data_IF_444504380818
#
_entry.id   IF_444504380818
#
_cell.length_a   1.000
_cell.length_b   1.000
_cell.length_c   1.000
_cell.angle_alpha   90.00
_cell.angle_beta   90.00
_cell.angle_gamma   90.00
#
_symmetry.space_group_name_H-M   'P 1'
#
loop_
_entity.id
_entity.type
_entity.pdbx_description
1 polymer ?
#
# COMPACT_ATOMS: atom_id res chain seq x y z
N UNK A 1 -0.46 24.99 -2.45
CA UNK A 1 -1.37 26.15 -2.38
C UNK A 1 -0.53 27.37 -2.79
N UNK A 2 0.82 26.98 -2.78
CA UNK A 2 1.55 28.41 -3.12
C UNK A 2 1.11 28.22 -4.63
N UNK A 3 1.85 26.93 -5.11
CA UNK A 3 1.82 27.08 -6.61
C UNK A 3 0.74 27.70 -7.23
N UNK A 4 -0.82 27.08 -6.75
CA UNK A 4 -1.92 27.60 -7.35
C UNK A 4 -2.07 29.20 -7.54
N UNK A 5 -1.47 29.85 -6.23
CA UNK A 5 -1.66 31.21 -6.15
C UNK A 5 -0.51 32.01 -7.03
N UNK A 6 0.52 31.18 -7.54
CA UNK A 6 1.42 32.02 -8.60
C UNK A 6 0.52 31.51 -10.08
N UNK A 7 -0.66 30.95 -10.09
CA UNK A 7 -1.17 31.04 -11.43
C UNK A 7 -0.98 29.55 -12.14
N UNK A 8 -0.21 28.29 -11.52
CA UNK A 8 0.10 27.15 -11.61
C UNK A 8 -1.64 26.28 -11.57
N UNK A 9 -1.77 25.23 -12.76
CA UNK A 9 -3.06 24.31 -13.15
C UNK A 9 -2.75 23.33 -11.70
N UNK A 10 -3.87 22.29 -11.58
CA UNK A 10 -3.91 21.59 -10.26
C UNK A 10 -2.70 20.75 -10.02
N UNK A 11 -2.89 20.31 -8.73
CA UNK A 11 -1.86 19.13 -8.24
C UNK A 11 -2.39 18.03 -8.83
N UNK A 12 -2.24 17.05 -9.49
CA UNK A 12 -2.36 15.37 -9.48
C UNK A 12 -1.54 14.67 -8.88
N UNK A 13 -1.76 14.16 -7.89
CA UNK A 13 -1.47 13.50 -6.66
C UNK A 13 -1.40 11.43 -7.02
N UNK A 14 -0.76 10.98 -7.49
CA UNK A 14 -0.75 9.73 -7.17
C UNK A 14 -0.91 8.89 -6.38
N UNK A 15 -1.47 8.06 -5.31
CA UNK A 15 -1.34 7.46 -4.22
C UNK A 15 -2.15 6.12 -4.12
N UNK A 16 -1.19 5.19 -3.48
CA UNK A 16 -1.47 3.63 -3.83
C UNK A 16 -2.78 3.03 -2.89
N UNK A 17 -3.19 4.25 -1.87
CA UNK A 17 -4.19 3.77 -0.43
C UNK A 17 -5.10 4.40 -0.85
N UNK A 18 -6.44 4.29 -0.45
CA UNK A 18 -7.92 5.28 -0.49
C UNK A 18 -7.85 5.64 1.07
N UNK A 19 -7.48 5.10 2.03
CA UNK A 19 -7.40 5.60 3.00
C UNK A 19 -6.64 6.91 3.46
N UNK A 20 -5.66 6.82 2.65
CA UNK A 20 -4.72 7.79 2.74
C UNK A 20 -5.09 8.94 1.99
N UNK A 21 -5.63 8.83 0.77
CA UNK A 21 -6.59 9.72 -0.43
C UNK A 21 -7.48 10.22 0.48
N UNK A 22 -8.51 9.89 1.36
CA UNK A 22 -9.27 10.36 2.38
C UNK A 22 -8.62 11.45 3.49
N UNK A 23 -7.64 11.08 4.04
CA UNK A 23 -6.89 11.89 4.62
C UNK A 23 -6.23 13.21 4.51
N UNK A 24 -5.68 12.89 3.00
CA UNK A 24 -5.18 13.87 2.06
C UNK A 24 -6.15 14.65 1.60
N UNK A 25 -6.90 14.44 1.43
CA UNK A 25 -8.62 15.25 1.02
C UNK A 25 -8.70 15.95 2.13
N UNK A 26 -8.89 15.84 3.01
CA UNK A 26 -9.48 16.07 4.44
C UNK A 26 -8.41 17.10 4.60
N UNK A 27 -7.19 16.84 4.44
CA UNK A 27 -6.31 18.07 5.18
C UNK A 27 -5.97 18.79 4.19
N UNK A 28 -6.14 18.95 2.72
CA UNK A 28 -6.41 19.86 1.79
C UNK A 28 -7.26 20.88 1.81
N UNK A 29 -8.44 20.77 2.07
CA UNK A 29 -9.52 20.95 2.41
C UNK A 29 -9.55 21.96 3.59
N UNK A 30 -9.01 21.56 5.35
CA UNK A 30 -8.50 22.22 6.29
C UNK A 30 -7.23 23.27 5.83
N UNK A 31 -6.17 22.99 5.00
CA UNK A 31 -5.66 24.13 4.70
C UNK A 31 -6.31 24.91 3.38
N UNK A 32 -7.39 25.19 2.94
CA UNK A 32 -8.23 25.49 2.35
C UNK A 32 -7.58 25.67 0.88
N UNK A 33 -7.96 24.32 0.60
CA UNK A 33 -7.87 23.70 -0.87
C UNK A 33 -8.83 22.70 -1.20
N UNK A 34 -9.50 23.09 -2.48
CA UNK A 34 -10.42 22.18 -3.19
C UNK A 34 -10.04 20.73 -3.59
N UNK A 35 -10.15 19.46 -2.91
CA UNK A 35 -9.47 18.45 -3.31
C UNK A 35 -10.74 17.33 -3.53
N UNK A 36 -10.63 16.36 -4.43
CA UNK A 36 -11.07 15.25 -5.04
C UNK A 36 -10.63 14.11 -4.88
N UNK A 37 -10.96 12.90 -5.24
CA UNK A 37 -10.61 11.64 -5.20
C UNK A 37 -11.09 10.58 -6.64
N UNK A 38 -10.39 10.50 -7.44
CA UNK A 38 -10.40 8.95 -8.54
C UNK A 38 -10.16 7.94 -8.13
N UNK A 39 -10.78 7.01 -7.54
CA UNK A 39 -10.68 5.56 -7.27
C UNK A 39 -11.63 4.82 -7.50
N UNK A 40 -11.68 3.44 -6.88
CA UNK A 40 -12.79 2.25 -7.27
C UNK A 40 -14.25 2.65 -6.51
N UNK A 41 -14.07 3.37 -5.58
CA UNK A 41 -15.24 3.08 -4.95
C UNK A 41 -16.24 4.72 -4.91
N UNK A 42 -15.75 5.46 -5.46
CA UNK A 42 -16.24 6.56 -6.17
C UNK A 42 -16.66 6.74 -7.30
N UNK A 43 -17.05 5.92 -8.08
CA UNK A 43 -17.04 5.77 -9.48
C UNK A 43 -17.97 7.35 -10.42
N UNK A 44 -19.40 6.80 -9.64
CA UNK A 44 -20.85 7.84 -9.69
C UNK A 44 -20.17 9.19 -9.54
N UNK A 45 -19.57 9.45 -8.96
CA UNK A 45 -18.91 10.99 -8.56
C UNK A 45 -18.01 11.41 -9.60
N UNK A 46 -17.28 10.57 -10.67
CA UNK A 46 -15.97 11.23 -11.41
C UNK A 46 -16.89 12.25 -12.69
N UNK A 47 -17.72 12.41 -13.09
CA UNK A 47 -18.50 13.38 -13.66
C UNK A 47 -18.49 14.85 -12.74
N UNK A 48 -18.41 14.85 -11.95
CA UNK A 48 -18.01 15.91 -11.25
C UNK A 48 -16.99 16.13 -10.79
N UNK A 49 -16.31 15.11 -10.89
CA UNK A 49 -14.92 15.63 -10.40
C UNK A 49 -14.05 16.26 -11.74
N UNK A 50 -14.86 15.85 -12.97
CA UNK A 50 -14.31 16.09 -13.86
C UNK A 50 -14.59 17.79 -14.55
N UNK A 51 -15.84 17.82 -13.97
CA UNK A 51 -16.38 19.72 -14.27
C UNK A 51 -15.62 20.02 -13.24
N UNK A 52 -15.22 19.68 -12.31
CA UNK A 52 -14.71 20.21 -11.47
C UNK A 52 -13.17 20.98 -11.85
N UNK A 53 -12.11 20.09 -13.00
CA UNK A 53 -11.06 20.23 -13.35
C UNK A 53 -11.39 21.08 -15.11
N UNK A 54 -12.55 21.00 -15.44
CA UNK A 54 -12.74 21.73 -16.58
C UNK A 54 -12.99 23.33 -16.32
N UNK A 55 -13.66 23.55 -15.39
CA UNK A 55 -13.97 24.75 -14.70
C UNK A 55 -12.62 25.54 -13.58
N UNK A 56 -11.49 25.02 -13.42
CA UNK A 56 -10.41 25.00 -12.90
C UNK A 56 -10.82 25.43 -11.52
N UNK A 57 -11.56 24.52 -10.89
CA UNK A 57 -11.98 24.88 -9.25
C UNK A 57 -11.58 23.62 -8.37
N UNK A 58 -10.45 23.08 -9.21
CA UNK A 58 -10.48 21.68 -8.31
C UNK A 58 -8.82 22.23 -7.91
N UNK A 59 -8.15 22.08 -6.70
CA UNK A 59 -6.66 22.01 -6.87
C UNK A 59 -5.73 21.28 -6.24
N UNK A 60 -6.57 19.53 -6.09
CA UNK A 60 -5.68 18.89 -5.62
C UNK A 60 -6.97 17.78 -6.60
N UNK A 61 -6.17 16.83 -7.42
CA UNK A 61 -6.82 15.91 -7.62
C UNK A 61 -5.90 14.50 -7.08
N UNK A 62 -6.72 13.31 -6.27
CA UNK A 62 -5.65 12.70 -6.13
C UNK A 62 -6.68 10.98 -6.13
N UNK A 63 -5.74 10.33 -7.65
CA UNK A 63 -5.85 9.05 -8.41
C UNK A 63 -5.39 8.08 -7.64
N UNK A 64 -6.00 7.21 -7.72
CA UNK A 64 -5.08 5.33 -7.80
C UNK A 64 -4.68 4.97 -8.73
N UNK A 65 -3.54 4.42 -9.05
CA UNK A 65 -3.30 3.51 -10.05
C UNK A 65 -3.51 2.99 -10.82
N UNK A 66 -4.37 2.48 -10.19
CA UNK A 66 -5.11 1.58 -10.78
C UNK A 66 -6.34 1.96 -12.06
N UNK A 67 -6.84 3.31 -11.75
CA UNK A 67 -7.31 4.44 -12.20
C UNK A 67 -6.91 4.62 -13.89
N UNK A 68 -5.77 4.60 -13.54
CA UNK A 68 -4.93 5.23 -14.76
C UNK A 68 -5.10 3.90 -16.11
N UNK A 69 -5.34 2.83 -16.00
CA UNK A 69 -5.72 2.05 -16.52
C UNK A 69 -7.20 1.68 -17.08
N UNK A 70 -8.19 2.42 -16.60
CA UNK A 70 -9.47 2.57 -17.01
C UNK A 70 -9.84 3.52 -18.30
N UNK A 71 -10.01 3.11 -19.51
CA UNK A 71 -10.26 3.94 -20.62
C UNK A 71 -11.28 5.28 -20.64
N UNK A 72 -12.22 5.62 -19.54
CA UNK A 72 -13.15 6.45 -19.03
C UNK A 72 -11.84 7.88 -18.78
N UNK A 73 -10.88 7.49 -18.16
CA UNK A 73 -9.76 8.28 -16.89
C UNK A 73 -8.87 8.96 -18.13
N UNK A 74 -8.40 7.44 -18.62
CA UNK A 74 -7.40 7.29 -19.69
C UNK A 74 -7.64 8.79 -20.71
N UNK A 75 -8.56 8.20 -21.23
CA UNK A 75 -9.11 9.50 -22.09
C UNK A 75 -8.81 10.81 -21.77
N UNK A 76 -8.84 11.30 -20.89
CA UNK A 76 -9.12 12.61 -20.21
C UNK A 76 -7.55 12.57 -19.38
N UNK A 77 -6.88 11.86 -19.40
CA UNK A 77 -5.27 11.95 -19.31
C UNK A 77 -4.49 13.13 -19.98
N UNK A 78 -4.46 12.67 -21.18
CA UNK A 78 -3.80 13.65 -21.79
C UNK A 78 -3.86 14.68 -21.34
N UNK A 79 -5.25 15.54 -21.59
CA UNK A 79 -5.56 16.92 -21.27
C UNK A 79 -5.71 17.75 -19.93
N UNK A 80 -5.68 16.58 -18.96
CA UNK A 80 -5.45 16.89 -17.22
C UNK A 80 -3.75 16.81 -17.42
N UNK A 81 -2.69 15.83 -17.81
CA UNK A 81 -1.53 16.22 -17.80
C UNK A 81 -0.79 17.67 -18.41
N UNK A 82 -1.63 18.22 -19.89
CA UNK A 82 -1.30 19.35 -20.35
C UNK A 82 -1.51 20.76 -19.51
N UNK A 83 -2.17 20.41 -17.93
CA UNK A 83 -2.86 21.60 -17.25
C UNK A 83 -2.15 21.46 -16.36
N UNK A 84 -1.62 20.50 -15.97
CA UNK A 84 -1.22 19.85 -14.41
C UNK A 84 0.00 20.84 -14.23
N UNK A 85 -0.36 21.93 -13.23
CA UNK A 85 0.95 22.09 -12.42
C UNK A 85 2.12 21.34 -11.78
N UNK A 86 1.46 20.21 -10.84
CA UNK A 86 2.74 19.79 -10.38
C UNK A 86 2.12 18.15 -9.96
N UNK A 87 2.76 17.37 -10.13
CA UNK A 87 2.35 15.58 -10.33
C UNK A 87 3.30 15.41 -8.72
N UNK A 88 2.53 14.68 -8.12
CA UNK A 88 2.75 13.93 -6.75
C UNK A 88 3.03 12.64 -6.76
N UNK A 89 3.86 11.89 -6.93
CA UNK A 89 4.04 10.58 -6.83
C UNK A 89 4.49 9.78 -5.33
N UNK A 90 3.28 9.52 -4.57
CA UNK A 90 3.59 9.25 -3.75
C UNK A 90 4.10 7.87 -3.06
N UNK A 91 4.71 7.05 -2.09
CA UNK A 91 5.36 5.95 -1.92
C UNK A 91 5.56 5.55 -3.13
N UNK A 92 6.65 6.46 -4.02
CA UNK A 92 7.52 6.24 -5.08
C UNK A 92 8.30 5.13 -4.98
N UNK A 93 8.88 3.75 -4.18
CA UNK A 93 9.34 2.60 -3.63
C UNK A 93 8.29 1.86 -5.18
N UNK A 94 7.32 1.93 -5.48
CA UNK A 94 6.41 0.87 -5.70
C UNK A 94 6.77 1.29 -7.34
N UNK A 95 7.57 2.12 -8.13
CA UNK A 95 7.76 2.85 -9.32
C UNK A 95 9.23 1.59 -9.21
N UNK A 96 10.14 1.16 -8.41
CA UNK A 96 10.84 0.76 -8.95
C UNK A 96 10.55 -0.96 -8.92
N UNK A 97 11.36 -1.64 -9.72
CA UNK A 97 11.62 -3.07 -9.84
C UNK A 97 12.52 -3.61 -8.13
N UNK A 98 13.12 -3.09 -7.85
CA UNK A 98 13.42 -3.50 -6.33
C UNK A 98 12.89 -2.86 -5.25
N UNK A 99 11.54 -2.21 -5.50
CA UNK A 99 10.84 -1.96 -4.73
C UNK A 99 9.92 -3.24 -3.72
N UNK A 100 9.72 -3.13 -2.48
CA UNK A 100 9.30 -4.06 -2.05
C UNK A 100 7.89 -4.29 -2.09
N UNK A 101 7.23 -3.32 -2.83
CA UNK A 101 5.48 -3.25 -3.00
C UNK A 101 5.50 -2.92 -4.46
N UNK A 102 6.40 -3.51 -5.39
CA UNK A 102 6.24 -3.54 -6.50
C UNK A 102 5.02 -3.40 -7.25
N UNK A 103 4.39 -2.44 -8.05
CA UNK A 103 2.98 -2.17 -8.89
C UNK A 103 3.22 -1.82 -10.10
N UNK A 104 2.83 -2.51 -11.38
CA UNK A 104 2.76 -2.31 -12.63
C UNK A 104 1.95 -1.40 -12.80
N UNK A 105 1.00 -1.02 -12.43
CA UNK A 105 0.30 0.36 -12.56
C UNK A 105 0.75 1.05 -12.29
N UNK A 106 1.76 1.69 -11.21
CA UNK A 106 2.28 2.78 -11.05
C UNK A 106 3.62 2.77 -11.99
N UNK A 107 4.48 1.47 -12.42
CA UNK A 107 5.36 1.84 -13.58
C UNK A 107 4.43 2.55 -14.87
N UNK A 108 3.69 2.04 -15.30
CA UNK A 108 3.07 2.73 -16.20
C UNK A 108 2.53 3.95 -15.96
N UNK A 109 2.50 4.09 -15.08
CA UNK A 109 2.08 5.81 -14.60
C UNK A 109 2.88 6.33 -14.83
N UNK A 110 4.13 6.62 -14.51
CA UNK A 110 5.88 7.01 -14.34
C UNK A 110 5.97 6.99 -15.54
N UNK A 111 5.99 5.92 -16.52
CA UNK A 111 6.36 6.43 -18.06
C UNK A 111 5.01 7.18 -18.82
N UNK A 112 4.01 7.31 -18.65
CA UNK A 112 3.03 8.29 -19.14
C UNK A 112 3.21 9.65 -18.17
N UNK A 113 3.66 9.93 -17.65
CA UNK A 113 4.04 11.19 -16.23
C UNK A 113 4.86 11.65 -17.32
N UNK A 114 6.25 10.88 -17.20
CA UNK A 114 7.34 11.45 -17.64
C UNK A 114 7.97 11.80 -19.75
N UNK A 115 6.30 11.31 -20.32
CA UNK A 115 6.55 11.52 -21.47
C UNK A 115 5.41 12.86 -22.04
N UNK A 116 5.46 13.72 -20.81
CA UNK A 116 4.72 14.59 -20.17
C UNK A 116 6.00 15.93 -20.00
N UNK A 117 6.34 16.87 -20.49
CA UNK A 117 7.45 17.36 -20.23
C UNK A 117 7.03 18.87 -19.71
N UNK A 118 5.86 19.17 -19.43
CA UNK A 118 5.44 20.43 -18.74
C UNK A 118 5.62 20.36 -17.22
N UNK A 119 5.15 19.79 -16.62
CA UNK A 119 4.85 19.47 -14.88
C UNK A 119 6.45 19.46 -14.65
N UNK A 120 6.11 19.58 -13.56
CA UNK A 120 7.24 19.33 -12.41
C UNK A 120 6.75 18.03 -11.70
N UNK A 121 7.90 17.03 -11.36
CA UNK A 121 7.47 15.62 -11.12
C UNK A 121 8.03 15.95 -9.29
N UNK A 122 7.02 15.42 -8.14
CA UNK A 122 7.51 15.07 -6.51
C UNK A 122 7.36 13.94 -6.85
N UNK A 123 8.66 13.20 -6.32
CA UNK A 123 8.36 11.53 -5.98
C UNK A 123 8.61 11.57 -4.64
N UNK A 124 7.81 10.71 -3.66
CA UNK A 124 7.89 10.52 -1.86
C UNK A 124 8.08 9.34 -1.54
N UNK A 125 8.84 9.33 -0.54
CA UNK A 125 8.55 7.43 -0.22
C UNK A 125 9.74 7.78 1.08
N UNK A 126 9.09 7.35 2.03
CA UNK A 126 9.67 6.58 3.66
C UNK A 126 10.68 5.77 3.36
N UNK A 127 10.69 4.69 2.59
CA UNK A 127 11.37 2.95 2.81
C UNK A 127 12.53 3.21 1.44
N UNK A 128 12.60 4.02 0.45
CA UNK A 128 13.94 3.57 -0.46
C UNK A 128 15.23 3.29 0.51
N UNK A 129 15.58 2.21 0.24
CA UNK A 129 16.82 2.22 0.39
C UNK A 129 17.82 2.65 -0.99
N UNK A 130 19.13 2.70 -1.31
CA UNK A 130 19.82 3.93 -2.11
C UNK A 130 20.22 2.86 -3.35
N UNK A 131 19.05 2.18 -3.51
CA UNK A 131 19.62 1.22 -5.27
C UNK A 131 17.91 1.79 -5.59
N UNK A 132 16.53 1.62 -4.71
CA UNK A 132 15.52 1.81 -5.20
C UNK A 132 15.94 3.58 -5.37
N UNK A 133 16.37 4.05 -4.71
CA UNK A 133 16.34 5.90 -4.46
C UNK A 133 17.12 5.94 -5.99
N UNK A 134 18.29 5.34 -6.24
CA UNK A 134 18.82 5.43 -7.22
C UNK A 134 17.33 4.90 -8.57
N UNK A 135 17.33 3.96 -8.46
CA UNK A 135 16.25 3.50 -9.69
C UNK A 135 14.92 4.19 -10.17
N UNK A 136 14.48 4.76 -8.67
CA UNK A 136 13.04 5.83 -8.83
C UNK A 136 14.05 7.38 -9.72
N UNK A 137 15.05 7.78 -9.24
CA UNK A 137 15.77 9.00 -9.28
C UNK A 137 16.22 8.70 -11.26
N UNK A 138 17.00 7.42 -11.81
CA UNK A 138 16.95 7.44 -12.99
C UNK A 138 15.71 7.79 -13.87
N UNK A 139 14.72 6.99 -13.14
CA UNK A 139 13.40 6.93 -14.28
C UNK A 139 12.89 8.35 -14.20
N UNK A 140 13.09 9.07 -13.04
CA UNK A 140 12.56 10.28 -13.15
C UNK A 140 13.20 11.60 -13.73
N UNK A 141 14.53 11.04 -14.34
CA UNK A 141 15.54 11.41 -14.99
C UNK A 141 16.54 12.17 -14.86
N UNK A 142 17.46 12.80 -15.97
CA UNK A 142 19.18 13.13 -15.28
C UNK A 142 18.73 14.35 -13.94
N UNK A 143 17.46 15.06 -14.37
CA UNK A 143 17.77 16.11 -13.57
C UNK A 143 17.15 16.08 -12.02
N UNK A 144 17.10 15.11 -12.07
CA UNK A 144 16.76 14.59 -10.69
C UNK A 144 17.09 14.98 -9.44
N UNK A 145 16.69 16.01 -8.49
CA UNK A 145 17.26 16.16 -7.22
C UNK A 145 16.72 15.43 -5.99
N UNK A 146 17.84 14.58 -4.95
CA UNK A 146 17.02 13.82 -4.25
C UNK A 146 17.64 14.45 -2.84
N UNK A 147 16.50 14.64 -2.40
CA UNK A 147 16.89 15.14 -0.56
C UNK A 147 16.33 13.47 0.22
N UNK A 148 17.22 13.66 0.77
CA UNK A 148 17.32 12.53 2.13
C UNK A 148 17.69 12.68 3.36
N UNK A 149 16.68 12.33 4.15
CA UNK A 149 16.43 12.58 5.29
C UNK A 149 16.92 11.81 6.20
N UNK A 150 16.87 11.96 7.81
CA UNK A 150 17.14 10.92 8.45
C UNK A 150 16.02 10.05 9.20
N UNK A 151 16.14 8.66 8.90
CA UNK A 151 14.98 7.46 9.52
C UNK A 151 15.23 7.09 10.83
N UNK A 152 16.41 7.68 11.63
CA UNK A 152 15.85 7.49 12.86
C UNK A 152 14.80 8.04 13.41
N UNK A 153 14.23 8.20 14.17
CA UNK A 153 13.46 8.22 15.54
C UNK A 153 13.51 8.51 16.49
N UNK A 154 13.89 9.19 17.57
CA UNK A 154 14.61 9.77 18.63
C UNK A 154 13.52 8.74 19.87
N UNK A 155 12.72 9.27 19.58
CA UNK A 155 11.17 9.00 20.47
C UNK A 155 10.56 7.18 20.80
N UNK A 156 11.37 6.62 19.43
CA UNK A 156 10.98 5.05 19.00
C UNK A 156 12.27 4.16 19.90
N UNK A 157 11.92 3.61 20.79
CA UNK A 157 13.21 2.49 21.51
C UNK A 157 13.02 1.31 20.96
N UNK A 158 13.88 0.57 19.95
CA UNK A 158 13.53 -1.08 19.51
C UNK A 158 14.02 -1.32 20.57
N UNK A 159 13.16 -2.96 20.77
CA UNK A 159 14.18 -4.09 21.20
C UNK A 159 13.20 -5.38 20.64
N UNK A 160 14.50 -6.39 20.71
CA UNK A 160 13.71 -7.68 20.56
C UNK A 160 13.76 -8.74 21.61
N UNK A 161 12.59 -9.55 21.87
CA UNK A 161 12.72 -10.48 22.87
C UNK A 161 12.66 -11.87 22.47
N UNK A 162 13.83 -12.55 22.45
CA UNK A 162 13.84 -13.79 21.42
C UNK A 162 14.12 -15.00 21.89
N UNK A 163 13.86 -16.02 21.45
CA UNK A 163 13.54 -17.44 22.45
C UNK A 163 12.73 -18.27 22.78
N UNK A 164 11.25 -17.22 23.37
CA UNK A 164 9.69 -17.27 23.37
C UNK A 164 9.32 -18.52 22.43
N UNK A 165 8.52 -19.33 23.24
CA UNK A 165 7.47 -20.35 22.74
C UNK A 165 6.43 -19.37 22.32
N UNK A 166 5.38 -19.91 21.77
CA UNK A 166 4.35 -19.34 20.98
C UNK A 166 3.32 -19.45 22.33
N UNK A 167 3.52 -19.94 23.44
CA UNK A 167 2.45 -19.36 24.66
C UNK A 167 3.38 -18.48 25.31
N UNK A 168 4.39 -18.08 25.97
CA UNK A 168 5.41 -17.39 26.01
C UNK A 168 5.07 -16.01 25.58
N UNK A 169 5.01 -16.05 24.66
CA UNK A 169 4.96 -14.78 23.52
C UNK A 169 3.58 -14.14 23.79
N UNK A 170 2.74 -14.85 24.10
CA UNK A 170 1.18 -14.39 24.79
C UNK A 170 0.97 -13.98 26.02
N UNK A 171 1.72 -14.74 26.98
CA UNK A 171 1.82 -14.36 28.22
C UNK A 171 2.63 -13.23 28.47
N UNK A 172 3.64 -12.89 27.68
CA UNK A 172 4.62 -11.93 27.79
C UNK A 172 4.36 -10.42 27.47
N UNK A 173 2.81 -10.29 25.92
CA UNK A 173 2.36 -9.48 25.88
C UNK A 173 1.00 -9.36 26.37
N UNK A 174 0.51 -9.86 27.59
CA UNK A 174 -0.28 -10.03 28.30
C UNK A 174 0.49 -8.93 29.63
N UNK A 175 1.09 -9.69 30.10
CA UNK A 175 1.81 -8.74 30.93
C UNK A 175 2.63 -7.24 30.44
N UNK A 176 3.28 -7.68 29.36
CA UNK A 176 3.68 -5.84 29.18
C UNK A 176 2.45 -4.90 28.55
N UNK A 177 1.23 -5.38 28.30
CA UNK A 177 0.20 -4.30 28.18
C UNK A 177 -0.22 -3.30 28.56
N UNK A 178 0.13 -4.17 30.32
CA UNK A 178 -0.03 -3.01 31.59
C UNK A 178 1.01 -2.07 31.65
N UNK A 179 1.87 -2.20 31.34
CA UNK A 179 3.28 -1.07 31.06
C UNK A 179 3.46 -0.25 29.50
N UNK A 180 3.59 -0.94 28.75
CA UNK A 180 3.83 -0.35 27.42
C UNK A 180 2.22 1.57 27.64
N UNK A 181 3.11 2.48 27.32
CA UNK A 181 2.27 3.49 27.18
C UNK A 181 1.57 3.62 26.10
N UNK A 182 0.34 4.60 26.64
CA UNK A 182 -1.04 4.14 25.58
C UNK A 182 -1.49 3.83 24.98
N UNK A 183 -1.82 3.52 23.67
CA UNK A 183 -2.62 2.82 23.26
C UNK A 183 -1.50 2.25 21.62
N UNK A 184 -1.94 0.71 21.23
CA UNK A 184 -0.56 0.87 19.75
C UNK A 184 -1.02 -0.61 19.62
N UNK A 185 -0.27 -0.90 18.71
CA UNK A 185 -0.32 -1.62 17.28
C UNK A 185 0.11 -2.74 17.78
N UNK A 186 -0.40 -4.45 17.75
CA UNK A 186 0.36 -5.58 17.35
C UNK A 186 0.24 -6.35 16.33
N UNK A 187 1.44 -6.24 15.53
CA UNK A 187 1.53 -7.07 14.59
C UNK A 187 1.70 -8.80 14.79
N UNK A 188 0.83 -9.67 13.85
CA UNK A 188 0.74 -10.57 13.72
C UNK A 188 0.98 -11.04 11.90
N UNK A 189 1.57 -12.46 12.04
CA UNK A 189 1.62 -12.78 10.36
C UNK A 189 0.42 -13.22 10.22
N UNK A 190 -0.71 -14.15 11.19
CA UNK A 190 -1.63 -14.54 10.15
C UNK A 190 -3.46 -14.37 10.52
N UNK A 191 -4.11 -14.18 10.23
CA UNK A 191 -5.52 -14.51 10.52
C UNK A 191 -5.93 -14.46 11.74
N UNK A 192 -5.58 -16.09 11.25
CA UNK A 192 -5.64 -16.79 12.69
C UNK A 192 -5.14 -16.62 13.87
N UNK A 193 -3.98 -16.10 14.16
CA UNK A 193 -3.39 -15.80 15.10
C UNK A 193 -3.79 -14.14 15.97
N UNK A 194 -4.02 -13.40 14.21
CA UNK A 194 -4.61 -12.14 15.17
C UNK A 194 -5.86 -12.62 16.25
N UNK A 195 -7.13 -13.32 15.77
CA UNK A 195 -8.21 -13.65 15.82
C UNK A 195 -7.65 -14.25 17.69
N UNK A 196 -6.82 -15.23 17.62
CA UNK A 196 -6.79 -16.07 18.99
C UNK A 196 -5.99 -14.86 19.69
N UNK A 197 -5.07 -14.34 19.66
CA UNK A 197 -4.60 -13.42 20.30
C UNK A 197 -5.33 -12.45 20.94
N UNK A 198 -6.35 -11.85 19.93
CA UNK A 198 -7.07 -10.95 20.47
C UNK A 198 -8.22 -11.46 22.00
N UNK A 199 -8.42 -13.41 21.85
CA UNK A 199 -9.29 -13.89 22.47
C UNK A 199 -9.14 -13.60 23.53
N UNK A 200 -7.46 -14.38 23.82
CA UNK A 200 -7.00 -14.24 24.92
C UNK A 200 -6.33 -13.26 25.48
N UNK A 201 -5.74 -11.78 25.07
CA UNK A 201 -5.78 -11.06 25.75
C UNK A 201 -7.22 -10.29 26.59
N UNK A 202 -8.32 -10.35 25.39
CA UNK A 202 -9.53 -10.10 26.11
C UNK A 202 -9.82 -10.78 27.11
N UNK A 203 -9.68 -12.38 27.14
CA UNK A 203 -9.77 -13.47 29.00
C UNK A 203 -8.89 -12.87 29.67
N UNK A 204 -7.74 -12.46 29.23
CA UNK A 204 -6.86 -11.38 30.89
C UNK A 204 -7.41 -9.87 30.80
N UNK A 205 -8.28 -9.81 30.61
CA UNK A 205 -9.30 -8.49 30.89
C UNK A 205 -8.81 -7.30 29.88
N UNK A 206 -8.20 -7.26 29.05
CA UNK A 206 -7.39 -6.13 28.08
C UNK A 206 -8.26 -5.94 27.39
N UNK A 207 -8.92 -4.57 26.85
CA UNK A 207 -9.59 -3.66 25.73
C UNK A 207 -8.57 -4.04 24.32
N UNK A 208 -8.91 -5.08 23.76
CA UNK A 208 -8.26 -5.23 22.15
C UNK A 208 -9.05 -5.68 21.04
N UNK A 209 -8.91 -5.33 20.19
CA UNK A 209 -9.67 -6.10 18.66
C UNK A 209 -8.65 -6.47 17.69
N UNK A 210 -9.19 -7.20 17.24
CA UNK A 210 -8.66 -7.81 16.28
C UNK A 210 -8.95 -7.24 14.48
N UNK A 211 -7.68 -6.99 13.86
CA UNK A 211 -8.13 -6.05 12.71
C UNK A 211 -7.53 -6.77 11.16
N UNK A 212 -8.04 -7.26 10.67
CA UNK A 212 -8.08 -8.50 9.51
C UNK A 212 -8.25 -8.10 8.15
N UNK A 213 -7.81 -8.47 6.93
CA UNK A 213 -8.07 -8.25 5.82
C UNK A 213 -9.77 -9.02 5.64
N UNK A 214 -10.40 -9.89 6.41
CA UNK A 214 -11.36 -10.62 6.34
C UNK A 214 -12.68 -9.46 6.99
N UNK A 215 -12.24 -8.47 7.64
CA UNK A 215 -13.15 -7.89 8.28
C UNK A 215 -14.12 -7.02 7.34
N UNK A 216 -15.12 -6.61 7.24
CA UNK A 216 -15.61 -5.12 6.52
C UNK A 216 -15.43 -4.07 6.68
N UNK A 217 -15.61 -3.36 5.37
CA UNK A 217 -15.43 -1.62 5.50
C UNK A 217 -15.66 -0.74 7.01
N UNK A 218 -17.11 -0.97 7.31
CA UNK A 218 -17.66 -0.58 8.26
C UNK A 218 -17.01 -1.02 9.48
N UNK A 219 -17.17 -2.52 10.15
CA UNK A 219 -16.09 -2.90 10.99
C UNK A 219 -15.07 -2.64 11.31
N UNK A 220 -14.14 -2.34 10.11
CA UNK A 220 -12.61 -1.68 10.18
C UNK A 220 -12.40 0.07 10.76
N UNK A 221 -13.24 0.46 9.84
CA UNK A 221 -13.42 1.95 10.10
C UNK A 221 -14.04 2.59 11.61
N UNK A 222 -14.65 1.43 12.42
CA UNK A 222 -15.27 1.28 13.67
C UNK A 222 -14.30 1.27 14.73
N UNK A 223 -13.29 -0.06 14.42
CA UNK A 223 -12.07 -0.26 15.36
C UNK A 223 -10.79 0.96 14.98
N UNK A 224 -10.83 1.61 13.78
CA UNK A 224 -9.68 2.30 13.57
C UNK A 224 -9.78 3.71 14.28
N UNK A 225 -11.37 4.33 14.56
CA UNK A 225 -11.79 5.46 15.32
C UNK A 225 -11.82 5.09 16.82
N UNK A 226 -11.92 3.62 17.25
CA UNK A 226 -11.91 3.03 18.70
C UNK A 226 -10.41 3.40 19.10
N UNK A 227 -9.46 3.28 18.31
CA UNK A 227 -7.86 2.89 18.42
C UNK A 227 -7.57 4.89 18.42
N UNK A 228 -8.09 5.45 17.66
CA UNK A 228 -8.13 6.75 17.29
C UNK A 228 -8.52 7.64 18.57
N UNK A 229 -9.34 7.25 19.15
CA UNK A 229 -9.96 8.06 20.28
C UNK A 229 -9.55 7.48 21.66
N UNK A 230 -8.50 5.98 21.74
CA UNK A 230 -8.02 5.58 22.55
C UNK A 230 -8.83 4.96 23.52
N UNK A 231 -9.97 4.63 23.05
CA UNK A 231 -10.95 3.57 23.69
C UNK A 231 -10.80 2.02 23.91
N UNK A 232 -9.49 1.60 22.45
CA UNK A 232 -8.97 0.75 23.05
C UNK A 232 -7.37 0.51 23.30
N UNK A 233 -6.91 -0.27 24.11
CA UNK A 233 -5.33 -0.60 24.50
C UNK A 233 -4.73 -0.95 23.32
N UNK A 234 -5.13 -1.94 22.89
CA UNK A 234 -4.12 -2.30 21.66
C UNK A 234 -5.27 -3.03 20.18
N UNK A 235 -4.79 -2.43 18.93
CA UNK A 235 -5.41 -3.44 17.97
C UNK A 235 -4.43 -4.71 17.37
N UNK A 236 -4.73 -5.77 17.46
CA UNK A 236 -4.35 -7.04 16.97
C UNK A 236 -4.42 -7.14 15.60
N UNK A 237 -3.52 -6.85 15.00
CA UNK A 237 -3.50 -6.95 13.08
C UNK A 237 -2.50 -7.20 12.39
N UNK A 238 -3.24 -8.18 11.42
CA UNK A 238 -2.42 -8.23 10.29
C UNK A 238 -1.83 -7.35 9.42
N UNK A 239 -0.78 -7.39 8.15
CA UNK A 239 -0.32 -6.12 7.71
C UNK A 239 -1.77 -5.63 6.40
N UNK A 240 -3.12 -5.94 7.11
CA UNK A 240 -4.08 -5.36 6.77
C UNK A 240 -4.59 -3.84 7.06
N UNK A 241 -3.66 -3.85 8.69
CA UNK A 241 -3.59 -2.55 8.63
C UNK A 241 -2.56 -1.92 8.73
N UNK A 242 -2.26 -1.87 7.63
CA UNK A 242 -1.08 -1.43 6.64
C UNK A 242 -1.05 0.25 6.24
N UNK A 243 -0.31 0.53 5.16
CA UNK A 243 -0.22 1.85 5.04
C UNK A 243 -0.96 2.87 5.29
N UNK A 244 -1.39 4.19 5.36
CA UNK A 244 -2.58 4.93 5.34
C UNK A 244 -3.25 4.71 6.86
N UNK A 245 -3.10 4.33 7.64
CA UNK A 245 -3.61 4.66 9.12
C UNK A 245 -2.71 5.38 9.70
N UNK A 246 -3.04 6.16 10.01
CA UNK A 246 -2.16 7.41 10.85
C UNK A 246 -2.76 7.74 12.19
N UNK A 247 -2.17 7.59 13.27
CA UNK A 247 -2.44 7.96 14.80
C UNK A 247 -0.88 8.57 15.55
N UNK A 248 -1.01 10.03 15.33
CA UNK A 248 -0.03 10.68 16.01
C UNK A 248 0.52 9.78 17.44
N UNK A 249 -0.12 9.49 18.37
CA UNK A 249 0.32 9.50 19.73
C UNK A 249 0.33 7.59 19.97
N UNK A 250 0.03 6.86 19.06
CA UNK A 250 0.75 5.53 19.26
C UNK A 250 2.00 5.62 20.13
N UNK A 251 1.89 4.83 21.37
CA UNK A 251 2.71 4.49 22.14
C UNK A 251 3.90 3.36 21.97
N UNK A 252 2.90 2.52 21.51
CA UNK A 252 3.82 0.87 20.96
C UNK A 252 3.34 0.19 19.76
N UNK A 253 4.52 -0.44 19.25
CA UNK A 253 4.01 -1.32 18.59
C UNK A 253 4.51 -2.77 18.52
N UNK A 254 4.10 -3.83 19.18
CA UNK A 254 4.60 -4.95 18.70
C UNK A 254 4.35 -5.94 17.61
N UNK A 255 5.41 -6.88 17.18
CA UNK A 255 5.93 -7.66 16.75
C UNK A 255 5.50 -9.17 16.97
N UNK A 256 4.53 -9.71 16.73
CA UNK A 256 4.87 -11.35 16.69
C UNK A 256 4.78 -12.35 15.62
N UNK A 257 5.95 -12.06 16.13
CA UNK A 257 6.77 -12.98 14.58
C UNK A 257 8.06 -11.70 13.43
N UNK A 258 8.80 -12.52 13.25
CA UNK A 258 9.11 -11.21 12.02
C UNK A 258 8.68 -10.74 10.83
N UNK A 259 8.38 -9.56 10.80
CA UNK A 259 7.64 -9.35 9.28
C UNK A 259 8.55 -9.60 8.21
N UNK A 260 7.90 -9.74 6.96
CA UNK A 260 9.01 -10.82 5.85
C UNK A 260 9.90 -9.60 5.51
N UNK A 261 10.41 -8.53 5.22
CA UNK A 261 10.93 -7.89 5.20
C UNK A 261 11.82 -6.65 6.62
N UNK A 262 12.81 -5.84 6.06
CA UNK A 262 13.12 -5.00 7.02
C UNK A 262 12.36 -3.77 7.28
N UNK A 263 11.92 -3.60 5.35
CA UNK A 263 11.16 -2.55 5.15
C UNK A 263 9.94 -3.08 5.60
N UNK A 264 9.10 -3.93 5.48
CA UNK A 264 7.90 -4.36 6.38
C UNK A 264 8.10 -3.56 7.97
N UNK A 265 9.01 -4.29 8.55
CA UNK A 265 9.27 -3.84 9.98
C UNK A 265 9.31 -2.54 10.12
N UNK A 266 10.30 -2.01 9.44
CA UNK A 266 10.39 -0.56 9.44
C UNK A 266 9.20 0.44 9.65
N UNK A 267 8.47 0.07 7.98
CA UNK A 267 6.57 1.08 8.19
C UNK A 267 6.25 0.48 9.39
N UNK A 268 5.52 -0.74 9.71
CA UNK A 268 5.36 -1.02 10.92
C UNK A 268 5.32 -0.30 12.26
N UNK A 269 6.50 -0.77 12.25
CA UNK A 269 7.32 0.15 13.55
C UNK A 269 7.06 1.65 13.98
N UNK A 270 7.53 2.39 12.58
CA UNK A 270 7.67 3.45 12.22
C UNK A 270 6.52 4.08 12.58
N UNK A 271 4.97 3.43 13.17
CA UNK A 271 3.78 3.97 12.95
C UNK A 271 3.83 4.57 14.61
N UNK A 272 4.45 4.14 15.14
CA UNK A 272 4.78 4.51 16.77
C UNK A 272 5.62 5.64 17.16
N UNK A 273 5.14 6.66 18.11
CA UNK A 273 6.41 7.20 18.11
C UNK A 273 6.34 8.82 16.91
N UNK A 274 5.41 8.96 16.43
CA UNK A 274 5.02 10.01 15.72
C UNK A 274 5.20 12.01 16.64
N UNK A 275 3.83 11.47 17.63
CA UNK A 275 3.79 12.60 18.46
C UNK A 275 3.62 12.14 19.58
N UNK A 276 4.42 11.78 20.24
CA UNK A 276 4.86 11.34 21.69
C UNK A 276 5.97 11.94 21.86
N UNK A 277 6.95 11.92 23.20
CA UNK A 277 7.84 11.57 23.81
C UNK A 277 8.62 10.50 23.85
N UNK A 278 8.02 9.44 24.22
CA UNK A 278 8.47 8.03 24.04
C UNK A 278 7.29 6.95 23.12
N UNK A 279 8.04 6.18 22.75
CA UNK A 279 7.40 4.87 22.36
C UNK A 279 8.28 3.61 22.02
N UNK A 280 7.94 2.77 22.35
CA UNK A 280 8.23 1.16 22.28
C UNK A 280 7.56 0.32 20.88
N UNK A 281 8.98 -0.49 20.41
CA UNK A 281 8.92 -1.09 19.36
C UNK A 281 9.87 -2.40 20.18
N UNK A 282 8.87 -4.01 19.72
CA UNK A 282 9.42 -4.55 20.34
C UNK A 282 8.97 -6.02 19.15
N UNK A 283 10.14 -6.50 19.14
CA UNK A 283 10.32 -7.95 18.37
C UNK A 283 10.27 -9.09 18.87
N UNK A 284 9.08 -9.74 18.47
CA UNK A 284 9.05 -11.30 19.33
C UNK A 284 9.21 -12.59 18.04
N UNK A 285 10.55 -12.09 17.69
CA UNK A 285 11.00 -13.32 16.45
C UNK A 285 10.63 -15.19 17.43
N UNK A 286 10.35 -16.00 16.09
CA UNK A 286 9.85 -16.92 16.04
C UNK A 286 10.83 -18.29 14.83
N UNK A 287 11.63 -18.89 15.15
CA UNK A 287 12.26 -20.07 14.20
C UNK A 287 11.13 -20.32 13.62
N UNK A 288 9.66 -20.30 13.37
CA UNK A 288 8.81 -20.41 12.81
C UNK A 288 8.29 -19.55 11.19
N UNK A 289 8.81 -18.38 11.89
CA UNK A 289 8.10 -17.26 11.16
C UNK A 289 8.97 -17.48 9.81
N UNK A 290 10.13 -18.47 9.21
CA UNK A 290 10.57 -18.51 7.85
C UNK A 290 10.05 -19.34 7.50
N UNK A 291 9.21 -20.24 7.72
CA UNK A 291 8.60 -21.13 6.88
C UNK A 291 7.19 -20.52 6.80
N UNK A 292 6.48 -19.76 7.51
CA UNK A 292 5.48 -19.08 6.93
C UNK A 292 5.48 -18.17 5.57
N UNK A 293 7.38 -17.31 6.15
CA UNK A 293 7.32 -16.53 4.73
C UNK A 293 7.77 -17.18 3.25
N UNK A 294 7.86 -18.21 3.46
CA UNK A 294 8.46 -19.44 2.62
C UNK A 294 7.01 -19.60 1.60
N UNK A 295 6.03 -19.79 2.51
CA UNK A 295 4.09 -20.30 2.26
C UNK A 295 4.13 -18.80 1.36
N UNK A 296 4.19 -18.11 2.04
CA UNK A 296 3.81 -16.54 1.75
C UNK A 296 4.14 -16.20 0.22
N UNK A 297 5.55 -16.77 0.60
CA UNK A 297 6.16 -16.83 -1.34
C UNK A 297 5.47 -17.45 -1.95
N UNK A 298 5.69 -18.55 -1.50
CA UNK A 298 5.63 -19.51 -2.89
C UNK A 298 4.29 -19.74 -2.99
N UNK A 299 2.89 -19.22 -2.64
CA UNK A 299 1.78 -19.24 -2.62
C UNK A 299 1.29 -18.30 -3.43
N UNK A 300 1.66 -16.89 -3.71
CA UNK A 300 1.77 -15.76 -4.16
C UNK A 300 2.20 -15.89 -5.59
N UNK A 301 2.96 -16.46 -5.82
CA UNK A 301 3.35 -16.30 -7.67
C UNK A 301 3.50 -17.94 -7.88
N UNK A 302 2.60 -18.04 -9.12
CA UNK A 302 2.40 -19.25 -9.64
C UNK A 302 4.30 -19.73 -10.33
N UNK A 303 4.25 -21.32 -9.89
CA UNK A 303 5.73 -21.63 -10.32
C UNK A 303 5.72 -21.67 -11.54
N UNK A 304 7.00 -21.66 -12.44
CA UNK A 304 7.32 -22.04 -14.04
C UNK A 304 6.44 -22.76 -14.73
N UNK A 305 6.28 -23.87 -14.18
CA UNK A 305 5.43 -24.71 -14.50
C UNK A 305 3.39 -24.52 -15.00
N UNK A 306 3.19 -23.84 -13.86
CA UNK A 306 1.95 -23.27 -13.86
C UNK A 306 2.07 -22.29 -14.70
N UNK A 307 2.74 -20.74 -14.76
CA UNK A 307 2.66 -20.25 -15.84
C UNK A 307 3.05 -20.84 -17.01
N UNK A 308 3.76 -21.25 -17.41
CA UNK A 308 3.90 -22.17 -18.86
C UNK A 308 2.10 -22.61 -19.17
N UNK A 309 1.70 -23.51 -18.43
CA UNK A 309 0.46 -23.58 -18.72
C UNK A 309 -0.38 -22.81 -18.97
N UNK A 310 -0.77 -21.67 -18.40
CA UNK A 310 -1.11 -20.44 -18.31
C UNK A 310 -1.21 -20.06 -19.54
N UNK A 311 0.02 -19.51 -20.19
CA UNK A 311 0.46 -18.93 -21.37
C UNK A 311 0.13 -20.21 -22.44
N UNK A 312 0.23 -21.68 -21.98
CA UNK A 312 -0.20 -22.52 -23.26
C UNK A 312 -1.96 -22.34 -23.34
N UNK A 313 -2.79 -21.68 -22.54
CA UNK A 313 -4.10 -21.75 -22.44
C UNK A 313 -4.67 -20.78 -22.97
N UNK A 314 -3.63 -19.42 -23.27
CA UNK A 314 -3.90 -18.25 -24.08
C UNK A 314 -3.70 -18.73 -25.56
N UNK A 315 -4.67 -18.44 -26.14
CA UNK A 315 -5.10 -18.33 -27.51
C UNK A 315 -4.81 -16.94 -28.19
N UNK A 316 -4.71 -16.81 -29.49
CA UNK A 316 -4.91 -15.17 -29.80
C UNK A 316 -6.29 -14.64 -29.96
N UNK A 317 -7.04 -15.46 -29.29
CA UNK A 317 -8.92 -15.24 -29.74
C UNK A 317 -8.82 -14.57 -28.25
N UNK A 318 -8.38 -14.80 -27.45
CA UNK A 318 -8.57 -13.67 -25.81
C UNK A 318 -9.42 -14.48 -24.99
N UNK A 319 -9.01 -14.59 -23.80
CA UNK A 319 -10.16 -15.63 -22.93
C UNK A 319 -10.16 -14.76 -21.09
N UNK A 320 -11.58 -14.90 -21.15
CA UNK A 320 -11.92 -14.28 -19.36
C UNK A 320 -11.05 -15.22 -18.66
N UNK A 321 -11.22 -14.63 -17.75
CA UNK A 321 -10.51 -15.11 -16.40
C UNK A 321 -10.78 -16.32 -15.80
N UNK A 322 -12.19 -16.61 -16.38
CA UNK A 322 -12.94 -17.84 -15.90
C UNK A 322 -12.82 -19.48 -16.73
N UNK A 323 -12.71 -18.70 -18.20
CA UNK A 323 -12.23 -19.90 -18.94
C UNK A 323 -10.45 -20.08 -18.42
N UNK A 324 -9.16 -19.33 -18.20
CA UNK A 324 -8.29 -19.79 -18.12
C UNK A 324 -8.22 -20.61 -16.59
N UNK A 325 -9.07 -20.47 -15.97
CA UNK A 325 -9.19 -21.26 -14.36
C UNK A 325 -9.57 -22.06 -14.73
N UNK A 326 -10.99 -22.41 -15.47
CA UNK A 326 -11.07 -23.59 -15.59
C UNK A 326 -10.49 -24.72 -16.26
N UNK A 327 -9.65 -23.91 -17.25
CA UNK A 327 -8.82 -24.86 -17.95
C UNK A 327 -7.22 -25.39 -17.18
N UNK A 328 -7.05 -24.50 -16.11
CA UNK A 328 -5.48 -24.65 -15.92
C UNK A 328 -5.70 -25.15 -14.05
N UNK A 329 -7.18 -24.67 -13.48
CA UNK A 329 -7.18 -25.10 -11.99
C UNK A 329 -6.19 -24.13 -11.39
N UNK A 330 -5.95 -23.08 -11.63
CA UNK A 330 -5.14 -21.93 -10.86
C UNK A 330 -6.45 -20.69 -10.49
N UNK A 331 -6.22 -20.97 -9.02
CA UNK A 331 -7.15 -20.32 -8.75
C UNK A 331 -7.37 -18.58 -9.14
N UNK A 332 -8.07 -18.05 -9.12
CA UNK A 332 -8.26 -16.48 -9.98
C UNK A 332 -7.31 -15.44 -9.16
N UNK A 333 -7.49 -15.48 -7.70
CA UNK A 333 -6.71 -14.46 -7.26
C UNK A 333 -5.22 -14.82 -7.56
N UNK A 334 -4.37 -15.64 -8.17
CA UNK A 334 -3.28 -16.05 -8.53
C UNK A 334 -3.15 -15.99 -9.76
N UNK A 335 -3.92 -16.67 -10.80
CA UNK A 335 -4.10 -16.48 -11.79
C UNK A 335 -3.85 -14.63 -12.00
N UNK A 336 -4.63 -13.72 -11.71
CA UNK A 336 -4.51 -12.58 -12.14
C UNK A 336 -3.39 -11.78 -11.63
N UNK A 337 -2.49 -11.65 -10.75
CA UNK A 337 -1.25 -12.09 -10.00
C UNK A 337 -0.51 -12.27 -11.50
N UNK A 338 -0.39 -13.35 -12.02
CA UNK A 338 0.38 -14.07 -13.01
C UNK A 338 -0.20 -13.15 -13.99
N UNK A 339 -0.98 -13.22 -14.64
CA UNK A 339 -1.07 -12.75 -16.14
C UNK A 339 -0.67 -10.69 -15.76
N UNK A 340 -1.35 -10.17 -14.77
CA UNK A 340 -0.64 -8.73 -14.29
C UNK A 340 0.86 -8.43 -14.59
N UNK A 341 1.79 -9.40 -14.12
CA UNK A 341 3.03 -9.51 -14.32
C UNK A 341 3.54 -9.78 -15.98
N UNK A 342 2.98 -10.74 -16.12
CA UNK A 342 2.82 -11.30 -17.60
C UNK A 342 2.54 -10.06 -19.03
N UNK A 343 2.21 -9.38 -18.14
CA UNK A 343 1.26 -7.98 -18.99
C UNK A 343 2.53 -6.55 -19.03
N UNK A 344 2.73 -7.15 -18.17
CA UNK A 344 4.07 -6.05 -17.67
C UNK A 344 5.03 -6.31 -19.02
N UNK A 345 5.34 -7.64 -18.97
CA UNK A 345 6.86 -7.68 -19.18
C UNK A 345 6.38 -8.26 -20.65
N UNK A 346 5.08 -7.61 -21.31
CA UNK A 346 4.50 -7.79 -22.99
C UNK A 346 4.26 -9.14 -23.12
N UNK A 347 3.94 -10.09 -22.73
CA UNK A 347 3.69 -11.40 -23.21
C UNK A 347 2.75 -11.65 -23.03
N UNK A 348 1.73 -11.16 -22.51
CA UNK A 348 -0.14 -11.07 -22.45
C UNK A 348 -0.20 -9.86 -22.96
N UNK A 349 -1.32 -9.48 -23.58
CA UNK A 349 -2.23 -7.94 -23.35
C UNK A 349 -3.85 -8.56 -22.94
N UNK A 350 -4.10 -7.60 -22.29
CA UNK A 350 -5.64 -7.24 -21.76
C UNK A 350 -6.46 -6.48 -22.98
N UNK A 351 -7.85 -7.34 -23.77
CA UNK A 351 -8.41 -6.55 -24.22
C UNK A 351 -10.20 -6.51 -23.28
N UNK A 352 -10.37 -5.52 -22.90
CA UNK A 352 -11.38 -5.52 -21.83
C UNK A 352 -11.79 -6.28 -20.86
N UNK A 353 -12.16 -7.68 -21.24
CA UNK A 353 -12.16 -8.35 -20.07
C UNK A 353 -11.63 -9.69 -20.29
N UNK A 354 -11.03 -9.90 -21.54
CA UNK A 354 -10.13 -10.97 -21.90
C UNK A 354 -8.71 -10.58 -21.60
N UNK A 355 -7.94 -11.92 -21.83
CA UNK A 355 -6.72 -11.70 -21.92
C UNK A 355 -5.89 -12.94 -22.75
N UNK A 356 -5.41 -12.30 -23.84
CA UNK A 356 -4.60 -13.05 -24.83
C UNK A 356 -3.22 -12.84 -25.18
N UNK A 357 -2.27 -13.86 -25.47
CA UNK A 357 -0.92 -14.10 -25.62
C UNK A 357 -0.03 -12.91 -26.84
N UNK A 358 0.64 -12.36 -26.39
CA UNK A 358 1.50 -11.11 -27.59
C UNK A 358 2.36 -12.03 -28.92
N UNK A 359 2.52 -13.10 -28.13
CA UNK A 359 3.35 -14.03 -28.86
C UNK A 359 4.48 -13.48 -29.11
N UNK A 360 5.39 -12.77 -27.32
CA UNK A 360 6.61 -12.34 -27.00
C UNK A 360 6.71 -13.71 -26.15
N UNK A 361 7.90 -14.58 -26.52
CA UNK A 361 8.57 -15.44 -25.72
C UNK A 361 9.04 -15.06 -23.96
N UNK A 362 8.38 -15.69 -23.73
CA UNK A 362 8.66 -15.93 -21.74
C UNK A 362 9.78 -16.47 -21.30
N UNK A 363 11.08 -16.11 -21.20
CA UNK A 363 12.32 -16.04 -20.93
C UNK A 363 12.53 -16.62 -18.88
#
# INVERSE_FOLDING_TARGET
HALRHSGAGPTLVVSPLLALMRDQVSAAERAGLTAATVNSTNFDEWDDVFRQLDHDTLDVLLVSPERLGNARFAGRLGELLARVGLIVIDEAHCISDWGFDFRPDYQRLARALLSTPTASVLATTATANERVTKDVSDQLGAHTVTYRGTLARISLTLSVVPGLSPLERYAWIADALEQLPGSGIIYVLTVAEADKLAAFLASCGHNVDAYTGQLDGDSRIAIEERLRNNEIKAVIATSALGMGYDKPDLGFCVHVGSPSTPVAYYQQVGRAGRAVAHADGVLLPSDADERIWDYFATASIPDAATAAKVLQSLGSDGRSLLEIEADTGVRRGRLEALLKILAVEGVVDKDGSAWQATGVPYV
#
